data_IF_993208204958
#
_entry.id   IF_993208204958
#
_cell.length_a   1.000
_cell.length_b   1.000
_cell.length_c   1.000
_cell.angle_alpha   90.00
_cell.angle_beta   90.00
_cell.angle_gamma   90.00
#
_symmetry.space_group_name_H-M   'P 1'
#
loop_
_entity.id
_entity.type
_entity.pdbx_description
1 polymer ?
#
# COMPACT_ATOMS: atom_id res chain seq x y z
N UNK A 1 53.82 75.57 -43.21
CA UNK A 1 52.48 75.20 -43.04
C UNK A 1 51.88 74.16 -43.44
N UNK A 2 52.17 73.62 -44.28
CA UNK A 2 51.24 72.58 -45.21
C UNK A 2 51.37 71.47 -44.14
N UNK A 3 52.25 70.94 -43.79
CA UNK A 3 52.47 69.57 -42.79
C UNK A 3 52.05 69.35 -41.57
N UNK A 4 51.45 70.43 -40.80
CA UNK A 4 50.67 70.58 -39.59
C UNK A 4 49.20 70.61 -40.18
N UNK A 5 48.41 70.96 -40.89
CA UNK A 5 46.81 70.64 -41.60
C UNK A 5 46.74 69.91 -42.19
N UNK A 6 47.95 69.00 -43.02
CA UNK A 6 47.67 67.88 -42.94
C UNK A 6 47.38 66.34 -41.76
N UNK A 7 48.50 66.65 -41.04
CA UNK A 7 48.05 66.12 -39.53
C UNK A 7 47.34 66.23 -38.73
N UNK A 8 46.64 67.63 -38.65
CA UNK A 8 45.38 67.47 -38.14
C UNK A 8 44.16 67.01 -38.50
N UNK A 9 43.85 67.05 -40.32
CA UNK A 9 43.14 66.21 -41.10
C UNK A 9 43.07 64.74 -40.95
N UNK A 10 44.02 64.34 -40.83
CA UNK A 10 44.58 63.03 -40.77
C UNK A 10 43.80 62.06 -38.81
N UNK A 11 44.19 62.77 -38.60
CA UNK A 11 44.17 62.69 -37.22
C UNK A 11 42.33 62.99 -36.79
N UNK A 12 41.69 63.99 -37.56
CA UNK A 12 40.16 64.17 -37.17
C UNK A 12 39.60 63.38 -37.73
N UNK A 13 39.73 62.45 -39.22
CA UNK A 13 38.97 61.52 -40.17
C UNK A 13 39.54 60.10 -38.93
N UNK A 14 40.56 59.75 -38.79
CA UNK A 14 40.68 58.41 -37.23
C UNK A 14 40.09 58.65 -36.78
N UNK A 15 39.83 59.85 -36.14
CA UNK A 15 38.59 59.83 -34.68
C UNK A 15 37.53 59.87 -34.84
N UNK A 16 36.97 60.22 -36.24
CA UNK A 16 35.54 60.13 -37.04
C UNK A 16 35.53 58.55 -37.45
N UNK A 17 36.38 57.87 -37.91
CA UNK A 17 36.19 56.22 -38.37
C UNK A 17 36.45 55.84 -37.04
N UNK A 18 37.12 55.74 -36.19
CA UNK A 18 37.20 54.87 -34.86
C UNK A 18 35.27 55.52 -33.76
N UNK A 19 34.83 56.66 -33.97
CA UNK A 19 33.70 57.13 -33.17
C UNK A 19 32.56 56.08 -33.77
N UNK A 20 32.66 56.26 -35.34
CA UNK A 20 32.04 55.34 -35.99
C UNK A 20 31.94 53.67 -35.51
N UNK A 21 33.12 53.24 -35.85
CA UNK A 21 33.52 51.72 -35.04
C UNK A 21 33.03 50.96 -34.08
N UNK A 22 32.80 51.93 -33.28
CA UNK A 22 32.68 51.60 -32.09
C UNK A 22 30.72 51.75 -31.86
N UNK A 23 30.12 52.48 -32.58
CA UNK A 23 28.86 52.35 -33.23
C UNK A 23 28.24 51.29 -33.44
N UNK A 24 28.79 50.98 -34.60
CA UNK A 24 29.01 49.37 -35.16
C UNK A 24 29.02 48.54 -34.74
N UNK A 25 29.84 48.30 -33.66
CA UNK A 25 29.94 47.53 -32.54
C UNK A 25 29.33 47.52 -31.61
N UNK A 26 28.57 48.77 -30.86
CA UNK A 26 27.63 48.44 -29.86
C UNK A 26 26.51 48.18 -30.53
N UNK A 27 25.87 48.08 -31.94
CA UNK A 27 24.86 47.86 -32.64
C UNK A 27 24.54 46.40 -32.47
N UNK A 28 26.00 45.74 -33.22
CA UNK A 28 26.27 44.30 -33.44
C UNK A 28 25.98 43.99 -32.03
N UNK A 29 26.42 44.09 -30.71
CA UNK A 29 26.52 44.11 -29.32
C UNK A 29 24.95 43.76 -29.19
N UNK A 30 24.15 44.48 -29.82
CA UNK A 30 22.89 44.55 -28.89
C UNK A 30 22.13 43.54 -30.04
N UNK A 31 22.03 43.63 -31.45
CA UNK A 31 21.50 42.74 -32.25
C UNK A 31 22.00 40.80 -31.06
N UNK A 32 23.45 40.93 -31.02
CA UNK A 32 23.67 39.70 -30.32
C UNK A 32 22.68 39.07 -29.08
N UNK A 33 22.81 40.43 -28.24
CA UNK A 33 22.44 40.31 -27.28
C UNK A 33 20.37 39.96 -27.34
N UNK A 34 19.82 40.26 -28.41
CA UNK A 34 18.78 40.21 -28.40
C UNK A 34 18.45 38.74 -29.17
N UNK A 35 19.39 38.18 -29.84
CA UNK A 35 18.97 36.78 -30.57
C UNK A 35 19.51 36.00 -29.37
N UNK A 36 20.58 36.02 -28.65
CA UNK A 36 20.45 35.45 -27.19
C UNK A 36 19.49 35.82 -26.40
N UNK A 37 18.72 36.09 -26.36
CA UNK A 37 17.60 36.87 -25.78
C UNK A 37 16.06 35.62 -25.86
N UNK A 38 16.69 35.59 -27.19
CA UNK A 38 15.39 34.88 -28.08
C UNK A 38 15.69 33.17 -27.96
N UNK A 39 16.77 32.77 -27.93
CA UNK A 39 17.31 31.91 -27.39
C UNK A 39 16.77 31.42 -26.14
N UNK A 40 17.32 32.19 -25.08
CA UNK A 40 16.63 31.61 -23.78
C UNK A 40 15.46 32.00 -23.29
N UNK A 41 14.15 32.76 -24.47
CA UNK A 41 13.00 32.35 -24.37
C UNK A 41 12.51 31.11 -24.95
N UNK A 42 13.08 30.69 -26.20
CA UNK A 42 13.02 29.49 -26.66
C UNK A 42 13.93 27.97 -25.76
N UNK A 43 14.44 28.20 -25.17
CA UNK A 43 14.67 27.39 -24.23
C UNK A 43 13.61 26.72 -23.23
N UNK A 44 13.58 28.45 -22.64
CA UNK A 44 12.09 28.62 -21.71
C UNK A 44 10.93 27.60 -21.75
N UNK A 45 10.13 28.23 -22.97
CA UNK A 45 9.30 27.64 -24.01
C UNK A 45 9.47 26.38 -23.78
N UNK A 46 10.42 25.55 -24.53
CA UNK A 46 10.89 24.17 -24.40
C UNK A 46 10.85 23.46 -23.13
N UNK A 47 11.36 23.92 -21.62
CA UNK A 47 10.61 23.70 -20.80
C UNK A 47 9.44 23.73 -19.79
N UNK A 48 8.76 24.63 -20.14
CA UNK A 48 7.77 24.87 -19.87
C UNK A 48 6.67 23.95 -20.40
N UNK A 49 6.54 23.26 -21.81
CA UNK A 49 6.25 22.01 -22.59
C UNK A 49 6.38 20.91 -21.85
N UNK A 50 7.59 20.82 -21.73
CA UNK A 50 8.04 19.36 -20.45
C UNK A 50 6.86 18.95 -19.22
N UNK A 51 6.99 20.00 -18.88
CA UNK A 51 6.50 20.59 -17.23
C UNK A 51 4.63 20.16 -17.93
N UNK A 52 4.10 21.14 -18.46
CA UNK A 52 2.80 20.88 -19.24
C UNK A 52 2.21 19.21 -19.79
N UNK A 53 3.37 18.91 -20.18
CA UNK A 53 2.79 17.36 -20.81
C UNK A 53 3.27 16.04 -19.25
N UNK A 54 4.46 16.20 -18.38
CA UNK A 54 4.08 15.95 -17.35
C UNK A 54 3.02 16.13 -16.72
N UNK A 55 2.06 17.16 -16.38
CA UNK A 55 0.95 17.69 -15.74
C UNK A 55 -0.25 16.82 -16.49
N UNK A 56 0.11 16.61 -17.71
CA UNK A 56 -0.77 15.72 -18.22
C UNK A 56 -1.07 14.32 -17.11
N UNK A 57 0.15 14.01 -17.57
CA UNK A 57 0.61 12.35 -16.84
C UNK A 57 0.12 12.50 -15.17
N UNK A 58 0.42 13.16 -14.63
CA UNK A 58 -0.19 13.77 -13.03
C UNK A 58 -1.40 13.94 -12.94
N UNK A 59 -2.23 14.43 -13.72
CA UNK A 59 -3.63 14.14 -14.07
C UNK A 59 -4.37 12.95 -14.02
N UNK A 60 -3.73 11.99 -15.16
CA UNK A 60 -4.29 10.63 -15.24
C UNK A 60 -3.96 9.72 -14.08
N UNK A 61 -2.45 10.30 -13.40
CA UNK A 61 -2.23 9.34 -12.44
C UNK A 61 -3.29 9.88 -10.62
N UNK A 62 -3.65 11.26 -10.71
CA UNK A 62 -4.49 11.34 -10.07
C UNK A 62 -6.52 11.21 -9.97
N UNK A 63 -6.47 10.99 -10.98
CA UNK A 63 -7.40 10.18 -11.61
C UNK A 63 -7.59 8.66 -10.83
N UNK A 64 -6.81 8.04 -11.40
CA UNK A 64 -6.52 6.72 -10.79
C UNK A 64 -6.75 6.77 -9.22
N UNK A 65 -5.29 7.04 -8.89
CA UNK A 65 -5.40 7.68 -7.08
C UNK A 65 -6.64 7.88 -6.18
N UNK A 66 -7.63 8.57 -7.35
CA UNK A 66 -9.31 8.85 -7.00
C UNK A 66 -9.83 7.96 -6.47
N UNK A 67 -9.89 7.00 -7.76
CA UNK A 67 -10.73 5.82 -7.85
C UNK A 67 -10.46 4.75 -7.00
N UNK A 68 -9.22 4.79 -6.35
CA UNK A 68 -8.83 3.67 -5.85
C UNK A 68 -9.36 3.88 -4.44
N UNK A 69 -9.24 5.15 -3.82
CA UNK A 69 -9.46 5.59 -2.64
C UNK A 69 -11.14 5.97 -2.20
N UNK A 70 -11.69 6.04 -3.02
CA UNK A 70 -13.26 5.37 -3.51
C UNK A 70 -13.45 4.15 -3.52
N UNK A 71 -12.51 3.02 -3.77
CA UNK A 71 -12.56 1.91 -3.53
C UNK A 71 -12.60 1.30 -2.53
N UNK A 72 -11.35 1.72 -1.49
CA UNK A 72 -11.03 1.24 -0.36
C UNK A 72 -11.82 1.74 0.65
N UNK A 73 -12.68 2.71 0.16
CA UNK A 73 -13.42 3.77 1.11
C UNK A 73 -14.73 2.36 1.27
N UNK A 74 -15.25 2.24 0.47
CA UNK A 74 -16.52 1.21 -0.31
C UNK A 74 -16.16 -0.06 0.65
N UNK A 75 -15.06 -1.00 0.20
CA UNK A 75 -14.45 -2.02 0.85
C UNK A 75 -14.09 -2.03 2.20
N UNK A 76 -13.89 -0.64 2.97
CA UNK A 76 -13.51 -0.47 4.77
C UNK A 76 -14.93 -0.94 5.03
N UNK A 77 -16.10 0.43 4.33
CA UNK A 77 -17.71 0.08 5.33
C UNK A 77 -18.24 -1.52 4.92
N UNK A 78 -17.76 -1.90 3.67
CA UNK A 78 -18.45 -3.59 3.44
C UNK A 78 -17.54 -4.22 4.65
N UNK A 79 -16.27 -4.28 4.50
CA UNK A 79 -15.84 -4.93 5.96
C UNK A 79 -16.54 -4.48 6.78
N UNK A 80 -16.74 -3.49 7.35
CA UNK A 80 -16.84 -2.82 8.86
C UNK A 80 -18.02 -3.18 9.44
N UNK A 81 -19.11 -3.78 7.89
CA UNK A 81 -20.71 -4.00 8.25
C UNK A 81 -20.37 -5.83 8.58
N UNK A 82 -19.38 -6.41 7.82
CA UNK A 82 -19.06 -7.92 8.16
C UNK A 82 -18.68 -8.04 9.67
N UNK A 83 -17.84 -7.26 10.20
CA UNK A 83 -17.63 -7.24 11.58
C UNK A 83 -18.32 -7.06 12.46
N UNK A 84 -19.19 -6.43 12.50
CA UNK A 84 -20.44 -5.84 13.12
C UNK A 84 -21.50 -7.57 13.02
N UNK A 85 -21.55 -8.31 12.46
CA UNK A 85 -22.17 -9.71 11.85
C UNK A 85 -21.72 -10.59 12.42
N UNK A 86 -20.24 -10.41 12.59
CA UNK A 86 -19.52 -11.50 13.10
C UNK A 86 -19.39 -11.01 14.67
N UNK A 87 -19.38 -10.07 15.16
CA UNK A 87 -19.44 -9.59 16.37
C UNK A 87 -20.56 -10.17 17.39
N UNK A 88 -22.20 -9.83 16.25
CA UNK A 88 -23.16 -10.14 16.78
C UNK A 88 -23.31 -11.84 16.94
N UNK A 89 -22.74 -12.58 15.84
CA UNK A 89 -22.35 -13.85 15.66
C UNK A 89 -22.34 -14.44 16.86
N UNK A 90 -20.67 -14.13 17.33
CA UNK A 90 -19.74 -14.74 18.54
C UNK A 90 -20.72 -14.53 19.43
N UNK A 91 -21.17 -13.49 20.16
CA UNK A 91 -21.99 -13.10 21.36
C UNK A 91 -23.22 -14.16 21.63
N UNK A 92 -23.73 -14.29 20.43
CA UNK A 92 -24.89 -15.32 20.26
C UNK A 92 -24.29 -16.75 20.56
N UNK A 93 -23.49 -17.12 19.95
CA UNK A 93 -22.40 -18.57 20.41
C UNK A 93 -22.32 -18.56 21.76
N UNK A 94 -21.61 -17.57 22.39
CA UNK A 94 -21.25 -17.23 23.47
C UNK A 94 -22.27 -17.84 24.49
N UNK A 95 -23.94 -17.24 24.59
CA UNK A 95 -24.90 -17.04 24.80
C UNK A 95 -25.43 -18.59 24.44
N UNK A 96 -25.12 -19.08 23.81
CA UNK A 96 -26.37 -20.45 23.42
C UNK A 96 -24.96 -21.43 24.56
N UNK A 97 -23.87 -21.28 24.38
CA UNK A 97 -22.68 -22.07 24.79
C UNK A 97 -22.89 -22.00 26.36
N UNK A 98 -23.08 -20.93 26.97
CA UNK A 98 -23.35 -20.63 28.43
C UNK A 98 -24.30 -21.60 28.56
N UNK A 99 -25.56 -21.38 27.69
CA UNK A 99 -26.85 -22.86 28.38
C UNK A 99 -26.55 -23.98 27.76
N UNK A 100 -25.95 -23.99 27.22
CA UNK A 100 -25.32 -25.61 26.87
C UNK A 100 -24.36 -26.34 28.49
N UNK A 101 -23.60 -25.55 28.94
CA UNK A 101 -23.28 -25.76 30.09
C UNK A 101 -23.96 -25.92 31.58
N UNK A 102 -24.95 -24.78 31.63
CA UNK A 102 -26.07 -24.66 32.45
C UNK A 102 -26.71 -26.30 32.43
N UNK A 103 -27.40 -26.50 31.06
CA UNK A 103 -28.17 -27.89 30.94
C UNK A 103 -27.16 -29.31 31.22
N UNK A 104 -26.10 -29.32 30.96
CA UNK A 104 -25.10 -30.26 31.62
C UNK A 104 -24.37 -29.73 32.97
N UNK A 105 -24.97 -29.37 33.53
CA UNK A 105 -24.63 -29.15 35.31
C UNK A 105 -25.93 -29.42 35.48
N UNK A 106 -27.12 -29.51 35.26
CA UNK A 106 -28.68 -29.92 35.30
C UNK A 106 -28.73 -31.49 35.26
N UNK A 107 -28.15 -31.99 34.23
CA UNK A 107 -27.74 -33.63 33.82
C UNK A 107 -27.16 -33.80 35.15
N UNK A 108 -25.86 -33.32 35.38
CA UNK A 108 -25.42 -34.19 36.20
C UNK A 108 -25.79 -34.30 38.01
N UNK A 109 -26.83 -33.45 38.07
CA UNK A 109 -27.70 -33.39 39.18
C UNK A 109 -28.43 -34.28 39.12
N UNK A 110 -29.11 -34.66 37.63
CA UNK A 110 -29.94 -35.69 38.31
C UNK A 110 -29.22 -37.06 38.04
N UNK A 111 -27.90 -37.02 37.16
CA UNK A 111 -27.61 -38.34 37.65
C UNK A 111 -27.20 -38.69 38.82
N UNK A 112 -26.78 -37.71 39.35
CA UNK A 112 -26.40 -37.82 40.98
C UNK A 112 -27.58 -38.11 41.87
N UNK A 113 -28.62 -37.84 41.64
CA UNK A 113 -29.77 -37.98 41.93
C UNK A 113 -30.34 -39.80 41.85
N UNK A 114 -29.85 -40.43 40.85
CA UNK A 114 -30.46 -41.49 40.03
C UNK A 114 -29.12 -42.61 40.75
N UNK A 115 -27.79 -41.81 41.02
CA UNK A 115 -26.98 -42.87 41.77
C UNK A 115 -27.63 -43.20 42.96
N UNK A 116 -28.10 -42.10 43.76
CA UNK A 116 -28.99 -42.49 45.25
C UNK A 116 -30.56 -43.33 45.35
N UNK A 117 -30.59 -43.21 44.49
CA UNK A 117 -32.00 -44.18 44.24
C UNK A 117 -31.66 -45.62 44.17
N UNK A 118 -30.44 -45.47 43.44
CA UNK A 118 -30.23 -46.93 42.89
C UNK A 118 -29.53 -47.30 43.87
N UNK A 119 -28.97 -46.74 45.18
CA UNK A 119 -28.25 -47.00 46.39
C UNK A 119 -29.52 -47.60 47.40
N UNK A 120 -30.21 -46.57 47.18
CA UNK A 120 -31.45 -47.37 48.17
C UNK A 120 -32.14 -48.42 48.01
N UNK A 121 -32.57 -48.75 46.32
CA UNK A 121 -32.57 -49.86 46.09
C UNK A 121 -32.35 -50.95 46.40
N UNK A 122 -30.56 -50.86 45.80
CA UNK A 122 -29.84 -51.88 47.02
C UNK A 122 -30.21 -51.99 48.37
N UNK A 123 -30.62 -51.49 48.78
CA UNK A 123 -30.78 -51.42 50.08
C UNK A 123 -31.72 -52.08 50.83
N UNK A 124 -32.80 -51.86 49.93
CA UNK A 124 -34.24 -52.72 49.52
C UNK A 124 -34.27 -53.75 49.56
N UNK A 125 -33.27 -54.48 48.26
CA UNK A 125 -32.87 -55.82 48.22
C UNK A 125 -32.54 -56.54 48.97
N UNK A 126 -31.61 -56.01 50.08
CA UNK A 126 -30.62 -56.39 51.00
C UNK A 126 -31.62 -56.72 52.19
N UNK A 127 -32.26 -55.98 52.60
CA UNK A 127 -33.74 -56.18 53.41
C UNK A 127 -35.24 -57.50 53.07
N UNK A 128 -34.92 -57.47 51.08
CA UNK A 128 -36.01 -58.82 51.13
C UNK A 128 -34.96 -59.85 51.13
N UNK A 129 -33.86 -59.85 51.07
CA UNK A 129 -33.11 -61.07 51.08
C UNK A 129 -32.85 -61.46 53.06
N UNK A 130 -32.43 -60.78 53.38
CA UNK A 130 -32.61 -60.97 55.09
C UNK A 130 -34.13 -61.92 55.38
N UNK A 131 -35.59 -61.06 54.74
CA UNK A 131 -36.30 -61.11 55.33
C UNK A 131 -36.88 -62.90 54.55
N UNK A 132 -36.37 -62.97 53.71
CA UNK A 132 -36.48 -64.21 52.86
C UNK A 132 -35.59 -65.87 53.19
N UNK A 133 -34.34 -65.16 53.71
CA UNK A 133 -33.52 -66.33 54.81
C UNK A 133 -34.83 -66.13 55.63
N UNK A 134 -35.13 -65.74 56.91
CA UNK A 134 -35.53 -66.01 57.53
C UNK A 134 -37.00 -66.34 57.22
N UNK A 135 -37.97 -66.15 56.22
CA UNK A 135 -39.13 -67.30 56.25
C UNK A 135 -38.20 -68.54 55.69
N UNK A 136 -37.56 -69.03 54.81
CA UNK A 136 -36.51 -70.03 54.65
C UNK A 136 -36.18 -70.75 55.88
N UNK A 137 -35.73 -70.24 57.09
CA UNK A 137 -35.51 -70.79 58.42
C UNK A 137 -36.99 -71.68 59.05
N UNK A 138 -38.01 -70.78 59.03
CA UNK A 138 -39.17 -70.98 59.10
C UNK A 138 -39.84 -72.01 58.49
N UNK A 139 -39.75 -72.28 57.18
CA UNK A 139 -40.52 -73.37 56.48
C UNK A 139 -39.28 -74.57 56.56
N UNK A 140 -38.17 -74.69 57.22
CA UNK A 140 -36.88 -75.61 57.42
C UNK A 140 -37.57 -76.14 58.86
N UNK A 141 -37.56 -75.39 60.03
CA UNK A 141 -38.74 -75.63 60.71
C UNK A 141 -39.93 -76.07 60.88
N UNK A 142 -40.65 -75.67 60.30
CA UNK A 142 -42.33 -76.07 60.26
C UNK A 142 -41.84 -77.71 59.23
N UNK A 143 -41.05 -77.50 58.37
CA UNK A 143 -40.73 -79.38 57.57
C UNK A 143 -40.40 -80.15 58.85
N UNK A 144 -39.58 -79.60 59.24
CA UNK A 144 -39.15 -80.49 60.55
C UNK A 144 -40.08 -81.01 62.02
N UNK A 145 -40.69 -79.75 62.28
CA UNK A 145 -42.54 -80.23 62.97
C UNK A 145 -43.22 -80.97 62.33
N UNK A 146 -43.23 -81.00 61.10
CA UNK A 146 -44.23 -81.79 60.51
C UNK A 146 -43.67 -83.15 60.08
N UNK A 147 -42.84 -83.23 59.81
CA UNK A 147 -41.47 -85.00 59.47
C UNK A 147 -42.00 -85.54 61.22
N UNK A 148 -41.58 -84.65 62.44
CA UNK A 148 -41.79 -85.24 63.46
C UNK A 148 -43.29 -85.60 63.99
N UNK A 149 -44.30 -85.07 63.58
CA UNK A 149 -45.96 -85.49 63.54
C UNK A 149 -46.09 -86.18 62.85
N UNK A 150 -45.59 -86.47 61.40
CA UNK A 150 -46.29 -87.35 60.65
C UNK A 150 -45.38 -88.86 61.58
N UNK A 151 -44.16 -88.80 61.90
CA UNK A 151 -43.44 -90.04 62.40
C UNK A 151 -44.49 -90.14 64.01
N UNK A 152 -44.41 -89.44 64.32
CA UNK A 152 -45.91 -89.71 65.78
C UNK A 152 -46.83 -90.04 65.65
N UNK A 153 -47.52 -89.81 64.25
CA UNK A 153 -49.25 -90.03 64.04
C UNK A 153 -49.12 -91.54 63.33
N UNK A 154 -47.64 -92.03 62.28
CA UNK A 154 -47.49 -93.64 62.08
C UNK A 154 -47.51 -94.28 63.09
N UNK A 155 -46.81 -93.77 63.99
CA UNK A 155 -47.05 -94.01 65.94
C UNK A 155 -48.00 -94.85 66.55
N UNK A 156 -49.14 -93.77 66.11
CA UNK A 156 -50.34 -94.09 66.86
C UNK A 156 -51.10 -94.67 65.99
N UNK A 157 -50.84 -95.24 64.86
CA UNK A 157 -51.67 -96.62 64.15
C UNK A 157 -53.00 -96.03 63.49
N UNK A 158 -53.79 -97.14 63.73
CA UNK A 158 -54.96 -96.64 63.20
C UNK A 158 -55.22 -95.42 63.83
N UNK A 159 -55.57 -95.08 64.71
CA UNK A 159 -55.62 -93.98 65.48
C UNK A 159 -55.04 -92.25 65.01
N UNK A 160 -54.04 -92.64 64.85
CA UNK A 160 -53.11 -91.21 63.78
C UNK A 160 -53.21 -91.09 62.45
N UNK A 161 -54.06 -91.90 61.81
CA UNK A 161 -54.42 -91.84 60.34
C UNK A 161 -54.71 -90.33 60.31
N UNK A 162 -55.56 -89.42 60.21
CA UNK A 162 -56.06 -88.25 59.89
C UNK A 162 -54.67 -86.99 60.31
N UNK A 163 -54.17 -87.03 61.43
CA UNK A 163 -53.07 -86.20 61.73
C UNK A 163 -52.08 -86.56 60.84
N UNK A 164 -51.70 -87.72 60.32
CA UNK A 164 -50.86 -88.09 59.05
C UNK A 164 -50.72 -87.41 58.18
N UNK A 165 -52.33 -87.54 57.55
CA UNK A 165 -52.83 -86.40 56.27
C UNK A 165 -52.24 -85.12 56.60
N UNK A 166 -52.73 -84.41 57.84
CA UNK A 166 -52.26 -83.25 57.81
C UNK A 166 -50.44 -82.70 58.26
N UNK A 167 -50.19 -83.71 59.02
CA UNK A 167 -48.58 -83.25 58.57
C UNK A 167 -47.98 -83.62 57.43
N UNK A 168 -48.58 -84.70 56.57
CA UNK A 168 -47.70 -84.47 55.22
C UNK A 168 -48.28 -83.30 54.58
N UNK A 169 -49.34 -82.68 54.44
CA UNK A 169 -49.67 -81.67 53.41
C UNK A 169 -48.81 -80.40 54.50
N UNK A 170 -48.70 -80.29 55.81
CA UNK A 170 -48.12 -79.00 56.13
C UNK A 170 -46.05 -79.33 55.76
N UNK A 171 -46.11 -80.41 55.97
CA UNK A 171 -44.78 -80.68 55.18
C UNK A 171 -44.32 -80.28 53.71
N UNK A 172 -45.38 -80.62 52.87
CA UNK A 172 -45.81 -80.39 51.43
C UNK A 172 -45.82 -78.51 51.33
N UNK A 173 -46.44 -78.24 51.94
CA UNK A 173 -46.49 -76.95 52.19
C UNK A 173 -45.02 -75.94 52.98
N UNK A 174 -44.64 -76.56 53.47
CA UNK A 174 -43.19 -75.58 54.00
C UNK A 174 -41.97 -76.22 53.21
N UNK A 175 -42.38 -77.62 52.01
CA UNK A 175 -41.37 -77.32 50.96
C UNK A 175 -41.44 -76.40 49.67
N UNK A 176 -42.55 -76.49 49.65
CA UNK A 176 -43.65 -75.10 48.54
C UNK A 176 -43.16 -73.59 48.92
N UNK A 177 -42.97 -73.58 50.21
CA UNK A 177 -42.51 -72.49 50.96
C UNK A 177 -41.20 -71.86 50.53
N UNK A 178 -39.98 -73.06 51.03
CA UNK A 178 -38.52 -72.92 50.40
C UNK A 178 -38.34 -73.08 49.07
N UNK A 179 -39.29 -73.64 48.05
CA UNK A 179 -39.25 -73.01 46.61
C UNK A 179 -39.85 -71.84 46.43
N UNK A 180 -40.50 -71.16 46.40
CA UNK A 180 -41.04 -69.77 46.49
C UNK A 180 -39.90 -69.21 46.98
N UNK A 181 -39.22 -69.29 47.91
CA UNK A 181 -38.09 -68.60 49.30
C UNK A 181 -36.98 -68.31 47.85
N UNK A 182 -36.49 -69.78 47.37
CA UNK A 182 -35.31 -69.77 46.61
C UNK A 182 -35.73 -68.87 45.43
N UNK A 183 -37.28 -69.08 45.07
CA UNK A 183 -37.15 -67.97 43.62
C UNK A 183 -36.94 -66.68 43.85
N UNK A 184 -37.51 -66.37 45.01
CA UNK A 184 -37.65 -65.03 45.58
C UNK A 184 -36.24 -64.06 45.40
N UNK A 185 -34.73 -65.32 46.07
CA UNK A 185 -33.88 -64.70 46.61
C UNK A 185 -33.25 -64.94 45.23
N UNK A 186 -33.60 -65.77 43.69
CA UNK A 186 -33.02 -65.40 42.52
C UNK A 186 -33.67 -64.49 41.55
N UNK A 187 -34.87 -63.57 41.82
CA UNK A 187 -35.10 -62.85 41.42
C UNK A 187 -34.23 -61.14 42.26
N UNK A 188 -33.89 -61.21 43.62
CA UNK A 188 -33.26 -60.68 44.48
C UNK A 188 -31.89 -60.11 44.14
N UNK A 189 -31.13 -61.58 43.72
CA UNK A 189 -29.93 -61.70 43.28
C UNK A 189 -29.53 -61.11 41.72
N UNK A 190 -30.69 -60.94 40.41
CA UNK A 190 -30.59 -60.48 39.75
C UNK A 190 -31.20 -59.07 39.60
N UNK A 191 -32.09 -58.81 40.29
CA UNK A 191 -32.28 -57.24 40.84
C UNK A 191 -30.77 -56.42 41.03
N UNK A 192 -30.21 -56.91 42.23
CA UNK A 192 -28.92 -56.64 42.69
C UNK A 192 -27.59 -56.47 41.47
N UNK A 193 -28.02 -57.57 40.60
CA UNK A 193 -26.92 -57.53 39.33
C UNK A 193 -27.43 -56.04 38.33
N UNK A 194 -28.33 -56.08 38.45
CA UNK A 194 -29.03 -54.82 37.36
C UNK A 194 -28.99 -53.77 38.01
N UNK A 195 -28.92 -53.51 39.50
CA UNK A 195 -28.69 -52.32 40.25
C UNK A 195 -26.75 -52.06 39.87
N UNK A 196 -26.12 -52.79 40.05
CA UNK A 196 -25.09 -52.37 40.17
C UNK A 196 -24.54 -52.09 38.63
N UNK A 197 -25.10 -52.85 37.47
CA UNK A 197 -24.89 -52.39 36.60
C UNK A 197 -25.60 -50.86 36.02
N UNK A 198 -26.50 -50.51 36.57
CA UNK A 198 -26.85 -49.44 36.16
C UNK A 198 -26.13 -48.65 37.17
N UNK A 199 -25.71 -48.21 37.85
CA UNK A 199 -24.58 -47.43 38.59
C UNK A 199 -23.28 -47.34 38.32
N UNK A 200 -23.12 -48.49 37.39
CA UNK A 200 -21.91 -48.49 36.40
C UNK A 200 -22.32 -47.61 35.34
N UNK A 201 -23.72 -47.81 34.94
CA UNK A 201 -23.41 -46.82 32.98
C UNK A 201 -23.93 -45.68 33.33
N UNK A 202 -24.40 -45.09 35.03
CA UNK A 202 -24.50 -43.68 34.85
C UNK A 202 -23.41 -42.90 35.57
N UNK A 203 -22.09 -43.52 36.28
CA UNK A 203 -21.28 -43.64 35.98
C UNK A 203 -20.31 -43.19 34.84
N UNK A 204 -19.97 -43.82 33.84
CA UNK A 204 -20.10 -43.48 32.46
C UNK A 204 -20.15 -42.20 32.11
N UNK A 205 -21.77 -42.18 32.16
CA UNK A 205 -22.38 -40.55 31.61
C UNK A 205 -22.14 -39.62 32.35
N UNK A 206 -21.67 -39.68 33.61
CA UNK A 206 -21.20 -38.55 34.75
C UNK A 206 -20.17 -38.36 33.63
N UNK A 207 -19.05 -38.98 33.33
CA UNK A 207 -17.64 -38.76 33.29
C UNK A 207 -17.67 -37.90 31.65
N UNK A 208 -18.58 -38.51 31.03
CA UNK A 208 -19.07 -37.97 29.73
C UNK A 208 -19.50 -36.73 29.74
N UNK A 209 -20.42 -36.30 30.82
CA UNK A 209 -20.91 -34.81 30.85
C UNK A 209 -19.84 -33.96 31.67
N UNK A 210 -19.03 -34.48 32.58
CA UNK A 210 -17.10 -33.91 32.43
C UNK A 210 -16.60 -33.20 31.82
N UNK A 211 -16.31 -34.10 30.82
CA UNK A 211 -15.97 -33.72 29.41
C UNK A 211 -16.26 -33.08 28.79
N UNK A 212 -17.75 -32.71 28.72
CA UNK A 212 -18.70 -32.00 27.72
C UNK A 212 -18.48 -30.69 28.51
N UNK A 213 -18.50 -30.66 29.08
CA UNK A 213 -18.33 -29.11 30.25
C UNK A 213 -16.77 -28.59 29.71
N UNK A 214 -15.98 -29.49 30.27
CA UNK A 214 -14.68 -29.23 29.59
C UNK A 214 -14.22 -28.45 28.57
N UNK A 215 -15.07 -29.28 27.15
CA UNK A 215 -14.97 -28.52 25.76
C UNK A 215 -15.69 -27.62 25.93
N UNK A 216 -17.33 -27.24 26.47
CA UNK A 216 -17.89 -26.39 26.05
C UNK A 216 -17.16 -25.04 27.48
N UNK A 217 -16.12 -25.17 27.84
CA UNK A 217 -15.46 -24.35 28.72
C UNK A 217 -14.15 -23.70 27.65
N UNK A 218 -13.62 -24.74 27.06
CA UNK A 218 -12.47 -24.17 25.72
C UNK A 218 -13.74 -23.79 24.71
N UNK A 219 -14.23 -23.64 24.18
CA UNK A 219 -15.10 -22.85 23.41
C UNK A 219 -15.62 -21.73 23.41
N UNK A 220 -16.17 -21.61 24.99
CA UNK A 220 -15.69 -19.86 25.28
C UNK A 220 -15.02 -19.33 25.50
N UNK A 221 -13.64 -20.05 25.94
CA UNK A 221 -12.45 -19.34 25.91
C UNK A 221 -12.33 -18.72 24.11
N UNK A 222 -12.19 -19.69 23.03
CA UNK A 222 -12.23 -19.38 21.85
C UNK A 222 -12.84 -18.56 21.62
N UNK A 223 -13.98 -18.39 21.75
CA UNK A 223 -14.97 -17.40 21.46
C UNK A 223 -14.82 -15.96 22.00
N UNK A 224 -14.18 -15.88 23.21
CA UNK A 224 -13.72 -14.67 23.72
C UNK A 224 -12.37 -13.96 23.19
N UNK A 225 -11.77 -15.11 23.18
CA UNK A 225 -10.50 -14.84 21.86
C UNK A 225 -11.03 -13.74 20.35
N UNK A 226 -11.83 -14.92 19.78
CA UNK A 226 -12.27 -14.03 19.02
C UNK A 226 -13.09 -12.73 19.06
N UNK A 227 -13.81 -12.34 19.55
CA UNK A 227 -14.35 -11.10 20.21
C UNK A 227 -13.53 -10.37 20.30
N UNK A 228 -11.42 -10.44 21.10
CA UNK A 228 -10.71 -9.77 20.72
C UNK A 228 -10.50 -9.30 19.23
N UNK A 229 -10.25 -10.20 18.73
CA UNK A 229 -9.80 -10.30 17.32
C UNK A 229 -10.64 -9.16 16.43
N UNK A 230 -12.05 -9.82 16.40
CA UNK A 230 -12.86 -8.57 15.77
C UNK A 230 -12.73 -7.24 16.35
N UNK A 231 -12.28 -7.00 17.12
CA UNK A 231 -12.24 -5.58 17.96
C UNK A 231 -11.29 -4.96 17.22
N UNK A 232 -9.67 -5.72 17.38
CA UNK A 232 -8.68 -5.50 16.65
C UNK A 232 -8.56 -5.03 15.14
N UNK A 233 -9.29 -5.83 14.61
CA UNK A 233 -9.60 -6.21 12.75
C UNK A 233 -11.04 -4.39 12.91
N UNK A 234 -11.62 -4.28 13.67
CA UNK A 234 -12.26 -3.49 13.42
C UNK A 234 -11.69 -1.53 13.96
N UNK A 235 -10.70 -1.55 14.61
CA UNK A 235 -9.85 -0.60 14.66
C UNK A 235 -8.97 -0.26 13.55
N UNK A 236 -8.12 -1.71 12.93
CA UNK A 236 -7.97 -1.64 11.89
C UNK A 236 -8.26 -1.16 10.07
N UNK A 237 -9.49 -1.69 10.37
CA UNK A 237 -10.84 -0.94 9.34
C UNK A 237 -10.70 0.53 9.24
N UNK A 238 -11.05 1.07 10.44
CA UNK A 238 -11.32 2.15 10.65
C UNK A 238 -10.21 3.38 10.39
N UNK A 239 -8.53 3.02 11.12
CA UNK A 239 -7.76 3.49 10.35
C UNK A 239 -7.06 3.26 8.92
N UNK A 240 -7.69 2.33 7.94
CA UNK A 240 -7.66 2.03 6.44
C UNK A 240 -8.81 3.29 5.96
N UNK A 241 -9.67 3.16 6.55
CA UNK A 241 -10.86 4.24 6.06
C UNK A 241 -10.09 5.95 6.18
N UNK A 242 -9.33 6.24 7.30
CA UNK A 242 -8.56 7.59 8.01
C UNK A 242 -7.67 8.06 6.82
N UNK A 243 -7.04 6.38 6.41
CA UNK A 243 -5.89 7.06 5.34
C UNK A 243 -6.51 6.72 3.43
N UNK A 244 -7.57 6.09 3.64
CA UNK A 244 -8.28 6.98 2.11
C UNK A 244 -8.64 8.10 2.16
N UNK A 245 -9.44 8.41 3.14
CA UNK A 245 -9.63 9.87 3.19
C UNK A 245 -9.20 11.19 3.09
N UNK A 246 -7.81 10.53 3.45
CA UNK A 246 -6.28 11.14 3.70
C UNK A 246 -6.18 11.59 2.24
N UNK A 247 -5.69 9.87 1.35
CA UNK A 247 -5.16 10.22 0.14
C UNK A 247 -6.26 10.60 -1.07
N UNK A 248 -7.68 10.89 -0.53
CA UNK A 248 -8.76 11.57 -1.56
C UNK A 248 -8.44 13.20 -1.37
N UNK A 249 -7.96 13.55 -0.12
CA UNK A 249 -7.74 15.19 0.22
C UNK A 249 -6.13 15.29 -0.50
N UNK A 250 -5.34 14.37 -0.50
CA UNK A 250 -4.22 14.79 -1.35
C UNK A 250 -4.16 14.61 -2.57
N UNK A 251 -5.63 13.89 -2.93
CA UNK A 251 -5.53 13.51 -4.87
C UNK A 251 -6.15 15.23 -5.34
N UNK A 252 -7.03 15.67 -4.61
CA UNK A 252 -7.67 17.11 -4.58
C UNK A 252 -6.52 18.01 -5.03
N UNK A 253 -5.42 17.85 -3.97
CA UNK A 253 -4.62 19.09 -3.87
C UNK A 253 -3.41 18.19 -5.69
N UNK A 254 -3.48 17.61 -5.65
CA UNK A 254 -2.39 16.88 -7.04
C UNK A 254 -3.02 17.12 -8.45
N UNK A 255 -4.76 17.12 -7.86
CA UNK A 255 -5.61 17.45 -9.42
C UNK A 255 -5.17 19.49 -9.48
N UNK A 256 -5.47 19.87 -8.46
CA UNK A 256 -5.29 21.59 -8.78
C UNK A 256 -3.57 22.04 -9.06
N UNK A 257 -3.17 21.34 -8.61
CA UNK A 257 -1.26 21.33 -8.98
C UNK A 257 -1.21 21.17 -10.69
N UNK A 258 -1.89 20.11 -10.58
CA UNK A 258 -2.06 19.64 -12.14
C UNK A 258 -2.44 20.29 -13.05
N UNK A 259 -3.33 20.73 -13.26
CA UNK A 259 -4.51 22.08 -14.12
C UNK A 259 -3.50 23.18 -13.94
N UNK A 260 -2.99 23.90 -13.04
CA UNK A 260 -1.90 25.06 -12.58
C UNK A 260 -0.65 24.97 -13.63
N UNK A 261 -0.39 23.27 -13.26
CA UNK A 261 1.17 23.47 -14.47
C UNK A 261 0.68 23.23 -15.62
N UNK A 262 -0.16 22.36 -16.17
CA UNK A 262 -1.04 22.42 -17.69
C UNK A 262 -1.12 23.63 -18.05
N UNK A 263 -2.02 24.94 -17.23
CA UNK A 263 -2.49 25.97 -17.70
C UNK A 263 -0.82 26.92 -17.76
N UNK A 264 0.32 26.47 -17.07
CA UNK A 264 1.63 27.23 -17.44
C UNK A 264 2.11 27.00 -18.92
N UNK A 265 1.42 26.46 -19.65
CA UNK A 265 1.82 26.19 -21.19
C UNK A 265 2.03 27.28 -21.86
N UNK A 266 0.91 27.92 -21.44
CA UNK A 266 0.59 29.58 -22.59
C UNK A 266 1.87 30.55 -22.05
N UNK A 267 2.84 30.31 -20.81
CA UNK A 267 3.62 31.08 -20.56
C UNK A 267 4.83 30.74 -21.44
N UNK A 268 5.26 30.31 -21.70
CA UNK A 268 6.54 29.73 -22.72
C UNK A 268 6.03 31.05 -24.29
N UNK A 269 5.06 30.75 -25.24
CA UNK A 269 4.64 31.72 -25.77
C UNK A 269 4.75 33.09 -25.53
N UNK A 270 4.25 33.32 -24.17
CA UNK A 270 4.41 34.51 -23.90
C UNK A 270 5.79 35.34 -23.50
N UNK A 271 6.84 34.52 -23.61
CA UNK A 271 7.97 34.62 -23.36
C UNK A 271 8.74 34.77 -24.51
N UNK A 272 7.92 34.19 -25.74
CA UNK A 272 8.77 33.88 -27.10
C UNK A 272 7.91 35.24 -27.74
N UNK A 273 7.41 35.91 -27.49
CA UNK A 273 6.72 36.79 -28.05
C UNK A 273 7.12 38.17 -27.00
N UNK A 274 7.29 38.27 -26.52
CA UNK A 274 7.98 39.35 -25.70
C UNK A 274 9.44 39.43 -26.04
N UNK A 275 10.14 38.26 -26.43
CA UNK A 275 11.36 38.49 -27.03
C UNK A 275 11.14 38.74 -28.60
N UNK A 276 10.49 38.70 -28.90
CA UNK A 276 10.50 39.35 -30.19
C UNK A 276 9.55 40.55 -30.65
N UNK A 277 8.63 40.93 -29.40
CA UNK A 277 8.62 42.33 -29.42
C UNK A 277 9.56 43.05 -28.84
N UNK A 278 10.26 43.25 -28.28
CA UNK A 278 11.64 43.53 -27.89
C UNK A 278 12.65 44.10 -28.91
N UNK A 279 13.00 42.55 -30.31
CA UNK A 279 13.48 42.79 -31.06
C UNK A 279 13.06 43.73 -32.11
N UNK A 280 11.63 44.14 -32.40
CA UNK A 280 11.02 44.54 -33.41
C UNK A 280 11.15 46.01 -32.84
N UNK A 281 10.93 46.41 -31.23
CA UNK A 281 11.15 47.52 -30.67
C UNK A 281 12.39 48.49 -30.71
N UNK A 282 13.67 47.55 -30.89
CA UNK A 282 14.96 47.98 -30.75
C UNK A 282 15.68 47.93 -32.14
N UNK A 283 15.19 46.92 -32.90
CA UNK A 283 16.13 47.24 -34.41
C UNK A 283 15.97 48.36 -35.15
N UNK A 284 15.17 49.01 -35.09
CA UNK A 284 14.51 50.00 -36.22
C UNK A 284 15.66 51.31 -35.75
N UNK A 285 16.26 51.10 -34.19
CA UNK A 285 17.16 52.17 -33.70
C UNK A 285 18.71 51.71 -34.04
N UNK A 286 18.96 50.25 -34.71
CA UNK A 286 20.13 50.46 -34.67
C UNK A 286 20.60 50.61 -35.86
N UNK A 287 21.95 51.10 -36.29
CA UNK A 287 22.66 52.07 -37.43
C UNK A 287 23.74 51.36 -37.84
N UNK A 288 24.03 50.71 -38.72
CA UNK A 288 25.26 50.03 -39.45
C UNK A 288 26.15 51.06 -40.58
N UNK A 289 26.84 51.42 -40.07
CA UNK A 289 27.82 52.87 -40.38
C UNK A 289 28.76 52.51 -41.36
N UNK A 290 29.31 50.80 -41.65
CA UNK A 290 30.18 49.78 -42.24
C UNK A 290 31.63 50.45 -42.46
N UNK A 291 32.03 51.65 -41.74
CA UNK A 291 33.14 52.47 -41.50
C UNK A 291 34.96 51.27 -42.12
N UNK A 292 35.90 51.93 -42.48
CA UNK A 292 36.94 51.21 -42.41
C UNK A 292 37.84 51.36 -41.60
N UNK A 293 37.31 50.23 -40.92
CA UNK A 293 38.00 50.07 -39.40
C UNK A 293 38.08 48.55 -38.92
N UNK A 294 38.86 48.10 -38.37
CA UNK A 294 38.92 46.83 -37.44
C UNK A 294 37.44 46.52 -36.72
N UNK A 295 37.48 47.42 -35.86
CA UNK A 295 36.39 47.30 -34.77
C UNK A 295 34.83 47.05 -35.62
N UNK A 296 34.36 47.56 -36.81
CA UNK A 296 33.67 47.76 -37.58
C UNK A 296 33.47 46.62 -38.55
N UNK A 297 34.24 45.98 -39.11
CA UNK A 297 34.81 44.70 -39.39
C UNK A 297 34.14 43.58 -38.15
N UNK A 298 34.57 43.40 -37.02
CA UNK A 298 34.12 42.81 -36.07
C UNK A 298 32.63 42.99 -35.83
N UNK A 299 32.18 43.77 -35.98
CA UNK A 299 30.78 44.28 -35.47
C UNK A 299 30.23 43.39 -36.73
N UNK A 300 30.30 43.73 -37.98
CA UNK A 300 29.82 42.80 -38.91
C UNK A 300 29.78 41.42 -38.48
N UNK A 301 30.73 40.78 -38.37
CA UNK A 301 31.18 39.40 -37.84
C UNK A 301 30.19 39.20 -36.71
N UNK A 302 30.05 39.71 -35.56
CA UNK A 302 29.19 39.65 -34.09
C UNK A 302 27.59 39.34 -34.72
N UNK A 303 27.51 40.93 -35.81
CA UNK A 303 25.61 40.43 -36.56
C UNK A 303 25.84 38.94 -37.16
N UNK A 304 26.79 38.77 -38.22
CA UNK A 304 26.95 37.54 -38.71
C UNK A 304 26.06 36.42 -37.95
N UNK A 305 26.87 36.26 -36.55
CA UNK A 305 26.55 35.59 -35.22
C UNK A 305 25.10 34.91 -34.83
N UNK A 306 25.08 36.98 -34.40
CA UNK A 306 23.33 37.46 -34.36
C UNK A 306 22.33 36.77 -35.17
N UNK A 307 22.91 36.54 -36.23
CA UNK A 307 21.52 36.09 -37.50
C UNK A 307 21.61 34.33 -38.29
N UNK A 308 22.99 33.98 -37.11
CA UNK A 308 23.08 32.72 -37.55
C UNK A 308 22.42 31.67 -36.21
N UNK A 309 22.63 32.40 -34.85
CA UNK A 309 21.75 31.95 -33.91
C UNK A 309 19.86 32.32 -34.28
N UNK A 310 19.63 33.07 -34.88
CA UNK A 310 18.30 33.08 -34.72
C UNK A 310 17.72 32.43 -35.95
N UNK A 311 18.79 32.01 -36.99
CA UNK A 311 18.27 30.93 -38.13
C UNK A 311 18.46 29.33 -37.21
N UNK A 312 19.24 29.41 -36.38
CA UNK A 312 19.62 28.23 -35.32
C UNK A 312 18.20 27.56 -35.01
N UNK A 313 17.53 29.01 -34.33
CA UNK A 313 16.05 29.10 -33.72
C UNK A 313 14.97 28.46 -34.54
N UNK A 314 15.14 29.27 -35.41
CA UNK A 314 13.80 29.22 -36.41
C UNK A 314 13.89 28.06 -37.05
N UNK A 315 14.99 27.08 -37.37
CA UNK A 315 15.55 25.76 -38.45
C UNK A 315 15.29 24.50 -36.96
N UNK A 316 14.96 25.12 -35.68
CA UNK A 316 15.27 24.06 -34.93
C UNK A 316 14.36 22.54 -35.18
N UNK A 317 14.53 21.37 -35.11
CA UNK A 317 14.18 19.73 -35.44
C UNK A 317 13.70 19.38 -36.93
N UNK A 318 14.54 21.04 -37.62
CA UNK A 318 13.67 20.69 -38.93
C UNK A 318 14.78 20.31 -39.78
N UNK A 319 16.43 19.90 -39.56
CA UNK A 319 17.36 18.94 -39.95
C UNK A 319 18.04 20.25 -40.92
N UNK A 320 18.29 21.15 -40.46
CA UNK A 320 19.04 22.69 -40.79
C UNK A 320 20.60 22.31 -40.30
N UNK A 321 21.41 21.93 -41.12
CA UNK A 321 23.22 22.07 -40.89
C UNK A 321 23.17 23.12 -40.86
N UNK A 322 23.60 23.68 -40.01
CA UNK A 322 24.45 25.36 -39.69
C UNK A 322 25.70 25.15 -40.50
N UNK A 323 25.96 26.48 -40.54
CA UNK A 323 27.65 26.34 -41.34
C UNK A 323 29.20 26.41 -40.25
N UNK A 324 29.80 25.63 -40.25
CA UNK A 324 30.97 25.15 -39.48
C UNK A 324 31.68 26.94 -39.47
N UNK A 325 32.34 26.41 -37.93
CA UNK A 325 33.09 27.98 -37.51
C UNK A 325 34.17 28.19 -38.48
N UNK A 326 34.52 27.43 -39.10
CA UNK A 326 35.55 27.71 -40.51
C UNK A 326 34.74 28.15 -41.84
N UNK A 327 33.65 27.46 -42.22
CA UNK A 327 33.07 28.57 -43.26
C UNK A 327 31.97 29.51 -43.16
N UNK A 328 32.03 29.70 -41.56
CA UNK A 328 31.40 31.23 -41.29
C UNK A 328 32.10 32.36 -41.94
N UNK A 329 31.54 33.57 -41.95
CA UNK A 329 32.06 35.10 -42.09
C UNK A 329 32.74 35.55 -41.55
N UNK A 330 32.80 35.11 -40.06
CA UNK A 330 33.85 35.33 -39.17
C UNK A 330 35.65 34.62 -39.44
N UNK A 331 35.23 33.01 -39.17
CA UNK A 331 36.01 32.11 -40.09
C UNK A 331 36.87 32.27 -41.09
N UNK A 332 36.17 32.70 -41.87
CA UNK A 332 37.40 32.99 -43.22
C UNK A 332 37.85 34.61 -42.82
N UNK A 333 37.59 35.33 -42.41
CA UNK A 333 38.19 36.41 -41.46
C UNK A 333 39.48 36.46 -40.89
N UNK A 334 39.19 35.65 -40.04
CA UNK A 334 39.90 34.97 -38.76
C UNK A 334 41.11 34.42 -39.33
N UNK A 335 40.76 33.16 -40.84
CA UNK A 335 41.93 32.96 -41.55
C UNK A 335 42.98 33.41 -42.22
N UNK A 336 41.97 34.91 -42.72
CA UNK A 336 42.71 35.48 -43.62
C UNK A 336 43.81 36.23 -42.72
N UNK A 337 42.97 37.25 -42.19
CA UNK A 337 44.37 38.04 -41.06
C UNK A 337 45.12 37.31 -39.92
N UNK A 338 45.08 36.37 -39.98
CA UNK A 338 45.45 34.94 -38.78
C UNK A 338 47.50 35.68 -38.74
N UNK A 339 47.88 35.93 -39.82
CA UNK A 339 49.19 36.75 -39.84
C UNK A 339 49.31 37.53 -39.25
N UNK A 340 48.46 38.81 -39.27
CA UNK A 340 48.46 40.05 -39.03
C UNK A 340 48.17 40.14 -37.15
N UNK A 341 46.96 39.70 -37.25
CA UNK A 341 47.07 39.27 -35.16
C UNK A 341 47.27 38.80 -34.41
N UNK A 342 47.89 37.14 -34.79
CA UNK A 342 48.67 35.93 -34.46
C UNK A 342 49.25 36.57 -32.64
N UNK A 343 49.96 37.84 -33.10
CA UNK A 343 50.42 38.19 -31.84
C UNK A 343 49.50 38.57 -30.94
N UNK A 344 48.14 38.98 -30.90
CA UNK A 344 47.04 39.58 -29.95
C UNK A 344 46.89 37.68 -29.16
N UNK A 345 47.13 38.60 -28.35
CA UNK A 345 46.04 37.08 -27.46
C UNK A 345 45.06 36.74 -27.56
N UNK A 346 44.20 37.51 -27.46
CA UNK A 346 42.53 37.74 -27.31
C UNK A 346 42.40 37.42 -28.56
N UNK A 347 43.15 37.45 -29.59
CA UNK A 347 42.76 37.34 -31.01
C UNK A 347 43.13 35.74 -31.59
N UNK A 348 43.41 35.33 -31.37
CA UNK A 348 44.17 33.52 -30.84
C UNK A 348 43.12 33.46 -29.75
N UNK A 349 42.89 33.22 -29.04
CA UNK A 349 41.51 33.12 -27.91
C UNK A 349 40.24 32.51 -28.19
N UNK A 350 40.29 33.50 -29.25
CA UNK A 350 38.14 33.52 -29.61
C UNK A 350 38.34 32.40 -30.56
N UNK A 351 39.14 31.35 -31.43
CA UNK A 351 38.92 30.44 -31.76
C UNK A 351 38.64 29.02 -31.63
N UNK A 352 38.69 29.01 -30.16
CA UNK A 352 37.78 27.56 -29.01
C UNK A 352 36.32 28.30 -28.81
N UNK A 353 35.61 29.05 -28.29
CA UNK A 353 35.01 29.66 -28.06
C UNK A 353 34.12 29.83 -28.86
N UNK A 354 34.34 29.96 -30.30
CA UNK A 354 34.52 30.18 -31.79
C UNK A 354 33.42 29.15 -31.95
N UNK A 355 34.71 27.97 -32.06
CA UNK A 355 34.25 26.73 -32.22
C UNK A 355 33.40 25.90 -31.56
N UNK A 356 32.76 26.34 -30.08
CA UNK A 356 32.13 25.28 -29.29
C UNK A 356 31.04 25.89 -29.41
N UNK A 357 30.97 27.55 -30.19
CA UNK A 357 29.00 28.07 -30.22
C UNK A 357 28.73 27.15 -31.20
N UNK A 358 29.60 27.13 -32.41
CA UNK A 358 28.83 26.24 -33.59
C UNK A 358 28.41 24.40 -33.87
N UNK A 359 29.91 24.26 -32.77
CA UNK A 359 29.35 22.62 -32.25
C UNK A 359 28.17 22.51 -31.42
N UNK A 360 28.22 23.59 -30.74
CA UNK A 360 26.71 23.56 -29.63
C UNK A 360 25.27 23.84 -30.69
N UNK A 361 25.68 24.71 -31.73
CA UNK A 361 24.29 25.11 -32.57
C UNK A 361 23.97 23.71 -33.55
N UNK A 362 24.93 23.15 -33.87
CA UNK A 362 24.71 21.99 -34.86
C UNK A 362 24.38 20.70 -34.09
N UNK A 363 24.60 20.41 -32.92
CA UNK A 363 24.50 19.80 -31.97
C UNK A 363 22.54 19.71 -31.92
N UNK A 364 22.33 21.06 -31.43
CA UNK A 364 21.06 21.33 -30.98
C UNK A 364 20.44 21.20 -32.58
N UNK A 365 20.11 21.82 -33.71
CA UNK A 365 19.93 21.37 -34.51
C UNK A 365 19.81 20.30 -35.18
N UNK A 366 20.69 19.07 -35.03
CA UNK A 366 20.54 17.39 -34.99
C UNK A 366 19.29 16.98 -34.37
N UNK A 367 19.43 17.25 -32.48
CA UNK A 367 18.51 17.00 -31.49
C UNK A 367 17.81 18.29 -31.26
N UNK A 368 16.85 18.64 -30.80
CA UNK A 368 15.97 19.95 -29.72
C UNK A 368 16.29 18.77 -28.36
N UNK A 369 16.68 19.36 -27.92
CA UNK A 369 16.64 19.20 -25.98
C UNK A 369 17.18 20.26 -25.56
N UNK A 370 16.81 20.20 -24.19
CA UNK A 370 17.43 21.15 -23.01
C UNK A 370 18.62 21.19 -22.78
N UNK A 371 19.11 20.02 -23.07
CA UNK A 371 20.81 19.90 -22.63
C UNK A 371 21.43 20.78 -23.88
N UNK A 372 21.06 20.03 -25.33
CA UNK A 372 21.24 20.93 -26.31
C UNK A 372 21.02 22.46 -26.79
N UNK A 373 20.16 22.80 -26.25
CA UNK A 373 19.94 24.54 -26.14
C UNK A 373 20.78 24.91 -25.06
N UNK A 374 21.15 24.27 -23.88
CA UNK A 374 21.81 25.04 -22.57
C UNK A 374 23.21 25.19 -23.23
N UNK A 375 24.03 24.34 -23.96
CA UNK A 375 24.56 24.46 -24.36
C UNK A 375 25.42 25.68 -25.38
N UNK A 376 24.29 25.79 -26.48
CA UNK A 376 24.36 27.13 -27.09
C UNK A 376 23.65 28.58 -26.06
N UNK A 377 23.08 28.27 -25.27
CA UNK A 377 23.21 29.92 -24.50
C UNK A 377 24.54 29.74 -23.31
N UNK A 378 24.89 29.06 -23.02
CA UNK A 378 26.35 29.06 -22.48
C UNK A 378 27.92 29.41 -23.69
N UNK A 379 27.78 28.77 -24.79
CA UNK A 379 28.61 28.61 -25.90
C UNK A 379 28.38 30.07 -26.49
N UNK A 380 27.09 30.91 -26.38
CA UNK A 380 26.78 31.98 -26.66
C UNK A 380 26.80 33.27 -25.89
N UNK A 381 27.25 33.19 -24.51
CA UNK A 381 28.06 34.22 -23.73
C UNK A 381 29.22 34.08 -24.07
N UNK A 382 30.48 32.80 -23.94
CA UNK A 382 31.15 32.85 -23.93
C UNK A 382 32.58 33.16 -25.60
N UNK A 383 31.40 33.07 -26.61
CA UNK A 383 31.65 33.51 -27.87
C UNK A 383 31.33 35.35 -27.51
N UNK A 384 30.35 35.49 -27.08
CA UNK A 384 30.56 36.98 -26.73
C UNK A 384 31.65 37.98 -26.02
N UNK A 385 31.46 36.90 -24.72
CA UNK A 385 32.63 37.49 -23.93
C UNK A 385 33.92 37.90 -24.89
N UNK A 386 34.52 36.64 -25.85
CA UNK A 386 35.90 36.76 -26.48
C UNK A 386 35.60 37.90 -27.39
N UNK A 387 34.44 38.10 -28.41
CA UNK A 387 34.42 39.29 -29.24
C UNK A 387 34.56 40.47 -28.62
N UNK A 388 34.31 40.67 -27.11
CA UNK A 388 34.45 41.61 -26.49
C UNK A 388 35.93 42.27 -26.05
N UNK A 389 36.73 41.11 -25.73
CA UNK A 389 37.88 40.93 -25.16
C UNK A 389 38.71 41.78 -26.41
N UNK A 390 38.37 40.91 -27.58
CA UNK A 390 39.19 41.20 -28.70
C UNK A 390 39.12 42.66 -29.49
N UNK A 391 37.83 43.13 -28.67
CA UNK A 391 37.25 44.26 -29.07
C UNK A 391 38.01 45.82 -28.99
N UNK A 392 38.87 45.28 -27.33
CA UNK A 392 39.06 46.10 -26.55
C UNK A 392 40.55 46.32 -26.67
N UNK A 393 41.52 45.12 -27.92
CA UNK A 393 42.91 45.09 -27.89
C UNK A 393 43.07 45.60 -29.57
N UNK A 394 42.25 44.91 -30.63
CA UNK A 394 42.95 45.00 -31.78
C UNK A 394 42.58 46.20 -32.25
N UNK A 395 42.10 47.20 -31.86
CA UNK A 395 42.49 48.84 -32.01
C UNK A 395 43.61 49.49 -31.54
N UNK A 396 44.30 49.10 -30.79
CA UNK A 396 45.28 49.31 -30.37
C UNK A 396 46.94 48.95 -30.86
N UNK A 397 46.57 48.29 -32.36
CA UNK A 397 47.86 47.69 -33.19
C UNK A 397 47.12 47.78 -34.91
#
# INVERSE_FOLDING_TARGET
MFSFFNSNRSKKIFKEQEICARADFMAALTCFSLAHNELVAYAASLKIREVAEKAADLAATTEEISATAEETSASTQQISAGMQIVKEGEQNNFNKTSSLAEMAKDANLILNNMVGNVEQLVEQIKNIENISQNVSEIADKTNLLSLNAAIEAARAGEHGRGFSVVAEEVRKLADQTKTAVKEVKNISDQMNKKAVSTVEAVGSVTNTFEQYLTETTNVAGIMSENMRMVEESTGSVDNIAKAAQQQALATENLAEVSEELANSADFGDILEDEAKKIDKVITPYMSFYQCDHVLSILAGRLNDHANFLRKVIQNAGKGFKPTSHHQCEFGKWYKNEYDRYKNIKEFVDIDEPHKRFHDAAEAFSMEVSLVNVNKIIDSSVDILEAFLRLSRVITDN
#
